data_IF_035610814296
#
_entry.id   IF_035610814296
#
_cell.length_a   1.000
_cell.length_b   1.000
_cell.length_c   1.000
_cell.angle_alpha   90.00
_cell.angle_beta   90.00
_cell.angle_gamma   90.00
#
_symmetry.space_group_name_H-M   'P 1'
#
loop_
_entity.id
_entity.type
_entity.pdbx_description
1 polymer ?
#
# COMPACT_ATOMS: atom_id res chain seq x y z
N UNK A 1 -7.38 -0.31 -7.85
CA UNK A 1 -7.88 -1.29 -6.94
C UNK A 1 -8.66 -1.32 -6.01
N UNK A 2 -9.44 -1.83 -5.54
CA UNK A 2 -10.36 -2.41 -3.82
C UNK A 2 -9.90 -3.07 -2.91
N UNK A 3 -8.88 -3.71 -3.59
CA UNK A 3 -8.23 -4.88 -2.72
C UNK A 3 -7.35 -4.34 -1.87
N UNK A 4 -7.30 -4.90 -0.83
CA UNK A 4 -6.26 -4.15 0.39
C UNK A 4 -4.81 -4.98 0.44
N UNK A 5 -5.14 -6.10 0.13
CA UNK A 5 -3.23 -7.04 -0.30
C UNK A 5 -2.82 -6.21 -1.72
N UNK A 6 -3.44 -5.69 -2.54
CA UNK A 6 -2.67 -5.18 -4.12
C UNK A 6 -2.54 -3.58 -2.83
N UNK A 7 -2.93 -3.33 -2.27
CA UNK A 7 -2.28 -1.52 -2.30
C UNK A 7 -0.77 -1.72 -1.22
N UNK A 8 -0.67 -2.80 -0.57
CA UNK A 8 0.51 -3.76 0.35
C UNK A 8 1.28 -3.45 -1.04
N UNK A 9 0.91 -4.82 -1.35
CA UNK A 9 1.90 -5.32 -2.94
C UNK A 9 2.77 -3.67 -3.92
N UNK A 10 1.36 -2.86 -4.11
CA UNK A 10 2.06 -2.02 -5.25
C UNK A 10 2.97 -1.28 -4.13
N UNK A 11 2.67 -0.35 -3.07
CA UNK A 11 3.35 -0.31 -1.63
C UNK A 11 5.23 -0.67 -1.99
N UNK A 12 5.06 -1.91 -1.41
CA UNK A 12 6.37 -2.86 -2.18
C UNK A 12 7.28 -3.09 -3.29
N UNK A 13 6.33 -2.86 -4.23
CA UNK A 13 6.80 -3.03 -5.71
C UNK A 13 7.11 -1.26 -6.14
N UNK A 14 7.24 -0.46 -5.36
CA UNK A 14 7.42 0.99 -6.35
C UNK A 14 6.21 1.41 -6.82
N UNK A 15 4.55 0.68 -7.36
CA UNK A 15 3.87 1.29 -7.91
C UNK A 15 3.06 2.46 -7.54
N UNK A 16 2.76 3.35 -7.59
CA UNK A 16 1.82 4.43 -7.43
C UNK A 16 0.20 3.70 -7.56
N UNK A 17 -0.59 3.94 -6.45
CA UNK A 17 -1.83 3.24 -6.36
C UNK A 17 -2.67 4.23 -6.07
N UNK A 18 -3.91 3.76 -6.76
CA UNK A 18 -5.14 4.56 -6.40
C UNK A 18 -6.08 3.72 -6.08
N UNK A 19 -6.92 3.88 -5.17
CA UNK A 19 -7.50 3.05 -4.04
C UNK A 19 -9.10 3.47 -4.26
N UNK A 20 -10.17 2.76 -4.83
CA UNK A 20 -11.38 2.18 -5.22
C UNK A 20 -12.51 2.67 -3.96
N UNK A 21 -11.88 2.98 -2.57
CA UNK A 21 -12.30 2.89 -1.55
C UNK A 21 -12.41 4.44 -1.12
N UNK A 22 -13.00 5.11 -0.27
CA UNK A 22 -13.48 6.05 0.56
C UNK A 22 -12.60 6.06 2.10
N UNK A 23 -12.81 4.84 2.45
CA UNK A 23 -11.26 4.37 3.74
C UNK A 23 -10.69 2.78 3.31
N UNK A 24 -9.38 3.06 4.15
CA UNK A 24 -8.56 1.74 4.17
C UNK A 24 -8.05 1.50 5.08
N UNK A 25 -8.00 0.23 5.68
CA UNK A 25 -7.22 -0.30 6.49
C UNK A 25 -5.82 -0.16 6.61
N UNK A 26 -5.02 0.39 5.64
CA UNK A 26 -4.01 0.31 5.24
C UNK A 26 -3.35 1.76 5.07
N UNK A 27 -3.11 2.63 6.68
CA UNK A 27 -3.60 3.77 6.26
C UNK A 27 -1.53 4.54 6.01
N UNK A 28 -0.90 3.47 6.58
CA UNK A 28 0.70 3.26 6.22
C UNK A 28 0.79 3.55 4.57
N UNK A 29 0.34 3.22 3.84
CA UNK A 29 0.43 3.31 2.43
C UNK A 29 0.12 4.93 1.67
N UNK A 30 -1.04 5.24 2.58
CA UNK A 30 -1.44 6.65 2.37
C UNK A 30 -0.27 7.80 2.82
N UNK A 31 0.12 7.15 4.18
CA UNK A 31 1.33 8.09 4.79
C UNK A 31 2.81 8.28 4.25
N UNK A 32 3.02 7.27 3.72
CA UNK A 32 4.27 7.12 2.54
C UNK A 32 3.73 7.33 1.16
N UNK A 33 2.56 7.91 0.83
CA UNK A 33 2.23 8.81 -0.45
C UNK A 33 2.25 7.74 -1.61
N UNK A 34 2.69 6.24 -1.62
CA UNK A 34 2.43 5.01 -2.40
C UNK A 34 1.14 5.31 -3.29
N UNK A 35 -0.11 5.49 -2.06
CA UNK A 35 -1.45 5.08 -2.74
C UNK A 35 -2.76 6.46 -2.45
N UNK A 36 -3.02 6.74 -2.71
CA UNK A 36 -4.59 7.35 -2.58
C UNK A 36 -5.54 7.19 -2.95
N UNK A 37 -6.59 7.42 -1.64
CA UNK A 37 -8.26 7.00 -1.64
C UNK A 37 -8.56 7.94 -2.82
N UNK A 38 -9.51 7.58 -3.88
CA UNK A 38 -10.46 8.22 -4.91
C UNK A 38 -12.05 8.07 -4.67
N UNK A 39 -12.29 6.90 -4.04
CA UNK A 39 -13.75 6.77 -3.63
C UNK A 39 -14.27 5.65 -5.17
N UNK A 40 -15.48 6.38 -5.19
CA UNK A 40 -16.43 5.76 -6.66
C UNK A 40 -16.54 6.04 -7.42
N UNK A 41 -16.15 8.08 -7.44
CA UNK A 41 -16.69 9.44 -8.14
C UNK A 41 -15.79 9.06 -9.30
N UNK A 42 -15.91 9.01 -10.95
CA UNK A 42 -15.40 8.65 -12.19
C UNK A 42 -14.48 10.19 -12.23
N UNK A 43 -14.65 11.12 -11.76
CA UNK A 43 -14.32 12.13 -11.84
C UNK A 43 -13.08 12.48 -11.13
N UNK A 44 -13.05 12.15 -9.75
CA UNK A 44 -12.15 12.00 -8.41
C UNK A 44 -11.05 10.91 -9.03
N UNK A 45 -11.46 9.55 -9.55
CA UNK A 45 -10.83 8.54 -10.21
C UNK A 45 -9.57 9.21 -10.77
N UNK A 46 -10.46 10.10 -11.82
CA UNK A 46 -9.44 10.60 -12.93
C UNK A 46 -8.16 11.04 -12.70
N UNK A 47 -8.69 12.45 -11.66
CA UNK A 47 -7.92 13.28 -10.86
C UNK A 47 -6.67 12.59 -9.91
N UNK A 48 -7.39 11.91 -9.29
CA UNK A 48 -6.55 11.18 -8.38
C UNK A 48 -5.43 10.05 -9.09
N UNK A 49 -5.80 9.60 -10.65
CA UNK A 49 -4.92 8.75 -11.68
C UNK A 49 -3.89 9.55 -12.09
N UNK A 50 -4.87 10.88 -12.23
CA UNK A 50 -3.25 11.82 -12.92
C UNK A 50 -2.43 12.13 -12.05
N UNK A 51 -3.05 12.78 -11.06
CA UNK A 51 -1.86 13.36 -9.86
C UNK A 51 -0.59 11.88 -9.33
N UNK A 52 -1.46 10.49 -9.71
CA UNK A 52 -0.61 9.16 -9.35
C UNK A 52 0.61 8.93 -10.30
N UNK A 53 0.50 9.26 -11.81
CA UNK A 53 1.16 9.34 -12.96
C UNK A 53 2.47 9.98 -12.78
N UNK A 54 2.37 11.05 -12.15
CA UNK A 54 3.44 12.06 -12.14
C UNK A 54 4.00 11.87 -10.95
N UNK A 55 3.54 10.96 -9.77
CA UNK A 55 4.39 10.28 -8.74
C UNK A 55 5.65 10.21 -8.35
N UNK A 56 6.63 10.77 -7.78
CA UNK A 56 7.90 10.04 -7.61
C UNK A 56 7.97 8.83 -6.79
N UNK A 57 8.30 7.47 -7.45
CA UNK A 57 8.51 6.05 -6.80
C UNK A 57 9.38 5.93 -5.84
N UNK A 58 10.00 7.18 -5.15
CA UNK A 58 11.22 7.01 -3.83
C UNK A 58 10.54 6.81 -2.16
N UNK A 59 9.48 6.46 -2.08
CA UNK A 59 8.62 6.34 -0.59
C UNK A 59 9.88 4.55 -0.09
N UNK A 60 9.66 4.98 0.97
CA UNK A 60 10.32 3.82 2.01
C UNK A 60 9.23 2.39 2.02
N UNK A 61 9.23 1.33 2.56
CA UNK A 61 8.30 0.49 2.31
C UNK A 61 7.98 0.20 3.65
N UNK A 62 6.71 0.32 4.25
CA UNK A 62 6.47 0.37 6.04
C UNK A 62 6.26 -1.31 6.16
N UNK A 63 6.26 -1.96 5.54
CA UNK A 63 5.23 -3.65 5.53
C UNK A 63 6.58 -4.10 5.93
N UNK A 64 8.10 -4.19 5.85
CA UNK A 64 9.09 -4.83 6.28
C UNK A 64 10.06 -4.88 5.52
N UNK A 65 10.95 -5.92 6.03
CA UNK A 65 12.02 -6.48 4.79
C UNK A 65 11.58 -8.21 4.33
N UNK A 66 10.26 -8.35 4.68
CA UNK A 66 10.50 -9.67 3.55
C UNK A 66 10.52 -10.75 4.58
N UNK A 67 11.50 -10.61 5.91
CA UNK A 67 11.58 -11.76 6.70
C UNK A 67 10.52 -12.34 7.95
N UNK A 68 9.54 -11.53 7.98
CA UNK A 68 8.25 -11.49 8.71
C UNK A 68 7.74 -13.46 9.09
N UNK A 69 7.64 -14.10 7.91
CA UNK A 69 7.50 -15.97 8.05
C UNK A 69 8.53 -16.46 8.84
N UNK A 70 10.04 -16.10 8.59
CA UNK A 70 11.55 -16.89 8.94
C UNK A 70 11.15 -16.21 10.75
N UNK A 71 11.08 -15.14 10.58
CA UNK A 71 10.47 -14.38 12.68
C UNK A 71 9.97 -14.79 13.32
N UNK A 72 8.51 -15.50 12.86
CA UNK A 72 7.50 -15.92 13.07
C UNK A 72 8.05 -17.46 13.78
N UNK A 73 8.20 -18.08 12.99
CA UNK A 73 8.94 -19.25 13.02
C UNK A 73 9.80 -19.11 14.30
N UNK A 74 11.11 -18.58 14.00
CA UNK A 74 12.30 -18.39 15.17
C UNK A 74 11.46 -18.08 16.69
N UNK A 75 10.21 -17.37 16.73
CA UNK A 75 9.48 -16.66 17.77
C UNK A 75 9.00 -18.19 18.50
N UNK A 76 7.96 -19.05 18.02
CA UNK A 76 7.74 -19.99 18.09
C UNK A 76 8.64 -20.90 18.76
N UNK A 77 9.45 -21.70 17.56
CA UNK A 77 10.40 -22.34 18.77
C UNK A 77 11.00 -22.18 19.97
N UNK A 78 11.31 -20.93 20.05
CA UNK A 78 12.10 -20.44 21.32
C UNK A 78 10.77 -20.25 22.63
N UNK A 79 9.14 -20.73 22.57
CA UNK A 79 8.64 -20.79 23.18
C UNK A 79 8.46 -22.08 23.82
N UNK A 80 8.87 -22.89 23.06
CA UNK A 80 8.79 -24.16 23.78
C UNK A 80 9.71 -24.91 24.17
#
# INVERSE_FOLDING_TARGET
TDSGGVQEEACILGVPCVTLRDNTERLETIEVGSNILAGASPNRILECTELMLDRKNNWENPFGDGTAGRRIVEILEKTH
#
